data_IF_760182488219
#
_entry.id   IF_760182488219
#
_cell.length_a   1.000
_cell.length_b   1.000
_cell.length_c   1.000
_cell.angle_alpha   90.00
_cell.angle_beta   90.00
_cell.angle_gamma   90.00
#
_symmetry.space_group_name_H-M   'P 1'
#
loop_
_entity.id
_entity.type
_entity.pdbx_description
1 polymer ?
#
# COMPACT_ATOMS: atom_id res chain seq x y z
N UNK A 1 20.34 16.32 10.13
CA UNK A 1 20.21 15.51 8.86
C UNK A 1 19.22 14.23 9.21
N UNK A 2 18.09 14.01 7.92
CA UNK A 2 17.03 13.33 8.89
C UNK A 2 17.65 11.75 8.16
N UNK A 3 17.16 10.66 9.29
CA UNK A 3 17.77 9.52 8.76
C UNK A 3 16.63 8.86 7.72
N UNK A 4 16.63 7.69 7.33
CA UNK A 4 15.47 7.39 6.40
C UNK A 4 15.31 6.22 7.64
N UNK A 5 13.83 5.78 8.10
CA UNK A 5 13.12 4.77 8.56
C UNK A 5 12.67 3.92 8.06
N UNK A 6 12.27 2.68 8.79
CA UNK A 6 12.02 1.40 8.24
C UNK A 6 10.85 1.77 7.00
N UNK A 7 9.75 2.65 6.99
CA UNK A 7 8.98 2.86 6.19
C UNK A 7 9.22 3.80 4.94
N UNK A 8 10.51 4.56 5.17
CA UNK A 8 11.15 5.36 3.68
C UNK A 8 12.24 4.04 2.87
N UNK A 9 12.71 2.77 3.80
CA UNK A 9 13.02 2.29 2.77
C UNK A 9 12.35 0.90 2.36
N UNK A 10 11.23 0.90 2.90
CA UNK A 10 10.21 0.01 2.46
C UNK A 10 9.65 0.26 1.20
N UNK A 11 8.96 1.74 1.07
CA UNK A 11 8.50 2.53 0.06
C UNK A 11 9.56 2.22 -1.19
N UNK A 12 10.70 3.17 -1.01
CA UNK A 12 12.44 2.98 -1.78
C UNK A 12 12.23 1.72 -2.15
N UNK A 13 12.03 0.27 -1.89
CA UNK A 13 12.19 -1.12 -2.40
C UNK A 13 11.10 -0.97 -3.15
N UNK A 14 9.54 -1.05 -3.08
CA UNK A 14 8.27 -0.96 -3.98
C UNK A 14 8.86 -0.23 -5.26
N UNK A 15 9.30 0.90 -4.84
CA UNK A 15 9.43 1.81 -6.10
C UNK A 15 10.77 1.08 -6.82
N UNK A 16 11.63 0.80 -6.31
CA UNK A 16 12.84 0.01 -6.94
C UNK A 16 12.11 -1.42 -8.01
N UNK A 17 11.47 -2.07 -6.92
CA UNK A 17 10.89 -3.29 -7.69
C UNK A 17 9.84 -3.41 -8.62
N UNK A 18 9.00 -2.39 -8.64
CA UNK A 18 8.10 -2.21 -9.76
C UNK A 18 8.18 -1.38 -10.91
N UNK A 19 9.94 -1.77 -11.12
CA UNK A 19 10.54 -1.91 -12.73
C UNK A 19 10.45 -3.16 -12.98
N UNK A 20 9.45 -3.68 -14.06
CA UNK A 20 8.80 -4.75 -14.81
C UNK A 20 10.52 -5.71 -14.96
N UNK A 21 11.74 -5.00 -15.23
CA UNK A 21 12.94 -5.86 -15.68
C UNK A 21 13.70 -5.95 -14.18
N UNK A 22 13.17 -5.53 -13.26
CA UNK A 22 14.31 -6.27 -11.89
C UNK A 22 13.14 -6.96 -11.18
N UNK A 23 13.38 -8.33 -11.09
CA UNK A 23 12.83 -9.44 -9.85
C UNK A 23 13.68 -9.24 -8.80
N UNK A 24 14.80 -8.66 -8.55
CA UNK A 24 15.73 -8.94 -7.80
C UNK A 24 16.15 -6.90 -7.64
N UNK A 25 16.28 -6.93 -6.32
CA UNK A 25 16.82 -5.45 -5.63
C UNK A 25 18.15 -5.13 -5.26
N UNK A 26 19.13 -4.41 -5.35
CA UNK A 26 20.25 -4.33 -4.48
C UNK A 26 19.86 -2.79 -4.04
N UNK A 27 21.06 -3.44 -2.61
CA UNK A 27 20.92 -2.06 -1.58
C UNK A 27 21.73 -0.87 -2.17
N UNK A 28 22.26 -1.21 -3.23
CA UNK A 28 23.07 0.19 -3.77
C UNK A 28 21.95 0.77 -4.57
N UNK A 29 20.61 0.48 -5.03
CA UNK A 29 19.72 1.05 -5.48
C UNK A 29 18.49 1.35 -4.67
N UNK A 30 18.25 0.80 -4.08
CA UNK A 30 17.16 1.45 -2.57
C UNK A 30 18.33 2.63 -2.28
N UNK A 31 19.18 3.01 -1.79
CA UNK A 31 19.94 3.99 -1.41
C UNK A 31 19.86 5.22 -2.47
N UNK A 32 19.66 4.60 -3.50
CA UNK A 32 19.95 5.72 -5.00
C UNK A 32 18.68 6.49 -5.48
N UNK A 33 17.39 5.61 -4.78
CA UNK A 33 16.49 5.76 -4.95
C UNK A 33 16.23 7.03 -3.59
N UNK A 34 16.27 6.52 -1.94
CA UNK A 34 16.47 7.64 -1.14
C UNK A 34 17.13 8.86 -1.24
N UNK A 35 18.35 8.81 -1.96
CA UNK A 35 19.07 10.00 -2.17
C UNK A 35 18.14 11.14 -4.00
N UNK A 36 17.47 10.24 -4.49
CA UNK A 36 16.82 11.18 -5.67
C UNK A 36 15.80 11.81 -4.61
N UNK A 37 15.51 11.69 -3.69
CA UNK A 37 14.15 12.29 -3.10
C UNK A 37 14.20 13.62 -2.24
N UNK A 38 15.85 13.88 -2.13
CA UNK A 38 16.13 15.11 -1.51
C UNK A 38 16.27 15.12 -0.32
N UNK A 39 15.26 14.29 0.31
CA UNK A 39 15.30 14.68 1.98
C UNK A 39 16.22 13.61 2.73
N UNK A 40 17.10 13.04 2.21
CA UNK A 40 18.20 12.19 2.94
C UNK A 40 19.01 13.29 2.57
N UNK A 41 20.30 13.63 3.01
CA UNK A 41 21.47 14.05 3.09
C UNK A 41 22.74 13.52 3.42
N UNK A 42 22.62 12.94 3.79
CA UNK A 42 24.08 11.60 4.06
C UNK A 42 24.44 11.36 2.51
N UNK A 43 25.52 11.05 3.04
CA UNK A 43 26.53 10.36 1.95
C UNK A 43 26.58 9.12 1.91
N UNK A 44 26.49 8.97 0.33
CA UNK A 44 25.91 7.39 -0.15
C UNK A 44 26.62 6.17 0.76
N UNK A 45 27.91 6.17 1.34
CA UNK A 45 28.31 5.37 1.95
C UNK A 45 27.30 5.07 3.95
N UNK A 46 27.25 6.25 3.72
CA UNK A 46 26.83 6.32 5.20
C UNK A 46 25.25 6.05 5.23
N UNK A 47 24.30 6.44 3.99
CA UNK A 47 22.88 6.40 3.49
C UNK A 47 22.88 5.04 3.54
N UNK A 48 23.66 4.20 2.83
CA UNK A 48 24.00 2.44 2.93
C UNK A 48 23.51 1.85 4.04
N UNK A 49 24.77 2.34 5.28
CA UNK A 49 24.76 1.89 6.48
C UNK A 49 23.73 2.05 7.24
N UNK A 50 22.66 3.10 7.18
CA UNK A 50 22.04 3.60 7.77
C UNK A 50 20.37 2.24 6.70
N UNK A 51 20.29 2.10 5.65
CA UNK A 51 19.75 1.22 5.14
C UNK A 51 19.87 -0.28 5.95
N UNK A 52 20.92 -0.65 6.35
CA UNK A 52 21.26 -1.84 6.85
C UNK A 52 20.20 -2.51 7.69
N UNK A 53 19.94 -1.76 8.75
CA UNK A 53 19.33 -2.30 10.19
C UNK A 53 18.08 -2.82 9.67
N UNK A 54 17.15 -1.65 8.74
CA UNK A 54 16.12 -1.70 8.12
C UNK A 54 15.69 -2.87 7.23
N UNK A 55 16.91 -3.34 6.27
CA UNK A 55 16.95 -4.71 5.51
C UNK A 55 16.70 -5.94 6.35
N UNK A 56 17.91 -5.90 7.53
CA UNK A 56 17.96 -7.15 8.32
C UNK A 56 16.38 -6.80 8.79
N UNK A 57 15.72 -6.32 9.52
CA UNK A 57 14.14 -6.51 9.62
C UNK A 57 13.63 -6.51 9.21
N UNK A 58 13.49 -6.02 7.67
CA UNK A 58 12.60 -6.74 6.95
C UNK A 58 12.61 -8.51 6.36
N UNK A 59 13.96 -9.03 6.42
CA UNK A 59 14.54 -9.91 6.24
C UNK A 59 13.85 -11.15 7.53
N UNK A 60 14.07 -10.45 9.09
CA UNK A 60 13.44 -11.44 10.30
C UNK A 60 12.22 -10.90 9.94
N UNK A 61 11.29 -10.28 9.40
CA UNK A 61 10.23 -10.22 9.04
C UNK A 61 9.38 -11.16 8.31
N UNK A 62 10.25 -11.76 7.34
CA UNK A 62 10.03 -12.95 6.10
C UNK A 62 9.18 -12.17 4.92
N UNK A 63 9.67 -10.61 4.64
CA UNK A 63 9.08 -9.86 3.18
C UNK A 63 9.94 -9.64 2.47
N UNK A 64 11.24 -9.84 2.62
CA UNK A 64 12.40 -10.07 1.53
C UNK A 64 13.61 -11.09 1.73
N UNK A 65 14.29 -11.53 1.36
CA UNK A 65 15.26 -12.60 1.73
C UNK A 65 16.55 -12.16 0.34
N UNK A 66 17.68 -12.70 0.68
CA UNK A 66 18.84 -12.27 0.16
C UNK A 66 19.17 -13.53 -1.05
N UNK A 67 19.27 -13.13 -2.45
CA UNK A 67 19.39 -14.40 -3.15
C UNK A 67 21.08 -14.45 -3.59
N UNK A 68 21.15 -15.40 -3.34
CA UNK A 68 22.88 -16.01 -3.85
C UNK A 68 22.92 -16.49 -5.31
N UNK A 69 23.35 -15.59 -6.09
CA UNK A 69 23.71 -15.86 -7.52
C UNK A 69 25.42 -15.92 -7.51
N UNK A 70 25.61 -17.28 -8.29
CA UNK A 70 27.14 -17.30 -8.80
C UNK A 70 28.10 -16.04 -9.13
N UNK A 71 28.95 -16.30 -8.55
CA UNK A 71 30.13 -15.27 -8.54
C UNK A 71 29.84 -13.45 -7.29
N UNK A 72 28.35 -13.67 -6.93
CA UNK A 72 28.57 -12.13 -6.11
C UNK A 72 28.72 -12.17 -4.58
N UNK A 73 30.15 -11.85 -4.27
CA UNK A 73 30.64 -11.71 -3.27
C UNK A 73 30.41 -9.85 -2.39
N UNK A 74 29.83 -9.10 -3.17
CA UNK A 74 29.57 -8.05 -2.73
C UNK A 74 27.76 -7.54 -3.67
N UNK A 75 27.47 -6.50 -2.77
CA UNK A 75 26.02 -6.22 -3.03
C UNK A 75 24.89 -7.30 -3.08
N UNK A 76 24.87 -8.39 -2.90
CA UNK A 76 23.97 -9.50 -2.41
C UNK A 76 22.51 -9.10 -2.65
N UNK A 77 22.05 -9.30 -3.99
CA UNK A 77 20.40 -9.27 -4.38
C UNK A 77 19.75 -9.36 -3.36
N UNK A 78 18.39 -8.41 -3.12
CA UNK A 78 17.12 -9.43 -2.56
C UNK A 78 16.24 -9.94 -3.47
N UNK A 79 15.35 -10.50 -3.34
CA UNK A 79 13.84 -10.50 -3.79
C UNK A 79 12.85 -10.21 -2.59
N UNK A 80 11.98 -9.60 -2.95
CA UNK A 80 10.41 -9.85 -1.92
C UNK A 80 9.64 -11.11 -2.61
N UNK A 81 9.24 -11.19 -0.53
CA UNK A 81 8.76 -12.91 -0.48
C UNK A 81 7.63 -12.19 -0.61
N UNK A 82 7.15 -11.61 0.71
CA UNK A 82 5.76 -11.38 0.62
C UNK A 82 5.26 -9.81 0.30
N UNK A 83 4.98 -9.58 -0.92
CA UNK A 83 4.85 -8.20 -1.58
C UNK A 83 3.74 -7.57 -0.94
N UNK A 84 2.11 -8.52 -0.48
CA UNK A 84 1.07 -7.74 -0.18
C UNK A 84 1.45 -7.34 1.94
N UNK A 85 2.46 -8.22 2.45
CA UNK A 85 2.76 -7.88 3.46
C UNK A 85 3.30 -6.56 3.37
N UNK A 86 4.71 -6.42 2.79
CA UNK A 86 5.17 -5.41 2.57
C UNK A 86 4.57 -4.10 2.37
N UNK A 87 3.84 -4.05 1.35
CA UNK A 87 2.84 -3.07 1.17
C UNK A 87 1.65 -2.55 1.93
N UNK A 88 1.26 -3.47 1.99
CA UNK A 88 0.28 -3.30 3.84
C UNK A 88 1.21 -2.11 4.86
N UNK A 89 2.47 -2.72 5.30
CA UNK A 89 2.75 -1.83 6.03
C UNK A 89 3.36 -0.97 5.82
N UNK A 90 3.71 -0.13 4.54
CA UNK A 90 3.76 1.28 3.78
C UNK A 90 2.84 1.72 3.83
N UNK A 91 1.14 1.19 3.38
CA UNK A 91 -0.18 1.59 3.54
C UNK A 91 0.09 2.09 5.32
N UNK A 92 -0.29 1.22 6.07
CA UNK A 92 -0.74 1.94 7.50
C UNK A 92 0.13 2.52 8.25
N UNK A 93 1.36 2.54 7.58
CA UNK A 93 2.17 3.60 8.02
C UNK A 93 2.00 5.12 7.52
N UNK A 94 2.10 5.03 6.29
CA UNK A 94 1.22 5.97 5.56
C UNK A 94 -0.24 7.01 5.58
N UNK A 95 -0.36 5.75 6.69
CA UNK A 95 -2.22 5.57 7.31
C UNK A 95 -2.26 6.37 8.40
N UNK A 96 -0.91 6.31 9.35
CA UNK A 96 -0.83 7.16 10.72
C UNK A 96 -0.91 8.59 10.66
N UNK A 97 -0.73 9.32 9.48
CA UNK A 97 -1.03 10.56 8.93
C UNK A 97 -2.84 10.84 9.01
N UNK A 98 -3.85 10.04 9.43
CA UNK A 98 -5.12 9.76 9.61
C UNK A 98 -6.55 11.14 9.58
N UNK A 99 -6.15 11.64 8.66
CA UNK A 99 -7.18 12.76 8.10
C UNK A 99 -7.98 12.56 7.09
N UNK A 100 -7.61 11.74 6.28
CA UNK A 100 -7.86 11.70 4.57
C UNK A 100 -8.65 10.54 4.29
N UNK A 101 -8.28 9.36 4.68
CA UNK A 101 -9.34 7.80 4.77
C UNK A 101 -10.03 8.24 5.64
N UNK A 102 -10.08 8.39 6.94
CA UNK A 102 -11.65 8.81 7.75
C UNK A 102 -12.52 9.46 7.02
N UNK A 103 -11.99 10.65 6.47
CA UNK A 103 -12.97 11.30 5.47
C UNK A 103 -13.25 10.77 4.52
N UNK A 104 -12.29 9.77 3.88
CA UNK A 104 -13.25 8.64 2.70
C UNK A 104 -14.29 7.68 2.97
N UNK A 105 -14.02 6.87 4.11
CA UNK A 105 -14.56 6.18 4.96
C UNK A 105 -15.72 6.33 5.06
N UNK A 106 -15.89 7.55 5.68
CA UNK A 106 -17.47 8.26 6.59
C UNK A 106 -18.18 8.71 5.15
N UNK A 107 -17.01 8.98 3.93
CA UNK A 107 -18.43 9.71 2.78
C UNK A 107 -18.02 8.41 2.01
N UNK A 108 -17.69 7.14 2.23
CA UNK A 108 -18.59 5.67 1.66
C UNK A 108 -19.29 5.56 2.92
N UNK A 109 -19.19 5.50 3.46
CA UNK A 109 -20.34 5.07 4.70
C UNK A 109 -21.85 5.52 4.40
N UNK A 110 -21.84 7.31 4.19
CA UNK A 110 -22.78 8.20 4.03
C UNK A 110 -23.59 7.68 2.46
N UNK A 111 -22.51 7.19 1.59
CA UNK A 111 -23.02 6.85 0.06
C UNK A 111 -24.14 5.56 0.24
N UNK A 112 -23.59 5.05 1.26
CA UNK A 112 -23.78 3.51 1.18
C UNK A 112 -25.48 3.72 2.01
N UNK A 113 -25.78 4.75 3.52
CA UNK A 113 -27.05 4.27 3.81
C UNK A 113 -27.94 5.03 2.60
N UNK A 114 -27.41 6.33 1.93
CA UNK A 114 -28.42 6.84 0.70
C UNK A 114 -28.96 5.79 -0.15
N UNK A 115 -28.14 4.73 -0.53
CA UNK A 115 -28.00 3.86 -1.57
C UNK A 115 -29.50 2.72 -0.37
N UNK A 116 -29.05 2.73 0.51
CA UNK A 116 -29.90 1.39 1.13
C UNK A 116 -31.62 2.06 1.21
N UNK A 117 -31.80 3.71 1.48
CA UNK A 117 -32.79 4.07 1.87
C UNK A 117 -33.28 4.49 0.76
N UNK A 118 -32.72 4.90 -0.73
CA UNK A 118 -33.06 4.55 -2.02
C UNK A 118 -33.76 3.39 -2.57
N UNK A 119 -33.22 2.36 -2.17
CA UNK A 119 -33.45 0.83 -2.27
C UNK A 119 -35.11 0.70 -1.86
N UNK A 120 -35.21 0.75 -0.38
CA UNK A 120 -35.97 0.45 0.66
C UNK A 120 -37.22 1.62 -0.37
N UNK A 121 -37.13 2.65 -0.60
CA UNK A 121 -38.00 3.70 -1.03
C UNK A 121 -38.33 2.90 -2.33
N UNK A 122 -37.85 2.15 -3.12
CA UNK A 122 -38.07 1.90 -4.48
C UNK A 122 -38.86 0.56 -4.32
N UNK A 123 -38.62 -0.14 -2.99
CA UNK A 123 -38.97 -1.56 -2.71
C UNK A 123 -40.56 -1.28 -2.38
N UNK A 124 -40.60 -0.13 -1.61
CA UNK A 124 -42.04 -0.15 -1.15
C UNK A 124 -42.85 1.10 -2.62
N UNK A 125 -42.21 1.86 -3.24
CA UNK A 125 -42.92 1.50 -4.25
C UNK A 125 -43.71 0.67 -5.16
N UNK A 126 -42.41 -0.30 -5.42
CA UNK A 126 -43.44 -1.62 -6.06
C UNK A 126 -44.45 -2.09 -5.20
N UNK A 127 -44.32 -2.10 -3.80
CA UNK A 127 -45.33 -2.66 -3.10
C UNK A 127 -46.21 -2.46 -3.44
N UNK A 128 -46.76 -0.58 -3.16
CA UNK A 128 -47.61 0.10 -3.22
C UNK A 128 -48.08 0.06 -4.33
N UNK A 129 -47.39 0.18 -5.84
CA UNK A 129 -48.26 0.20 -6.74
C UNK A 129 -48.51 -0.85 -7.29
N UNK A 130 -47.90 -1.76 -7.11
CA UNK A 130 -48.99 -3.29 -7.56
C UNK A 130 -49.99 -3.25 -6.91
N UNK A 131 -50.45 -2.57 -5.39
CA UNK A 131 -51.83 -2.76 -5.27
C UNK A 131 -52.35 -1.85 -5.41
N UNK A 132 -52.48 -0.99 -6.44
CA UNK A 132 -53.34 0.19 -6.86
C UNK A 132 -53.67 -0.64 -8.35
N UNK A 133 -53.12 -1.39 -8.89
CA UNK A 133 -53.39 -2.11 -10.29
C UNK A 133 -53.98 -2.97 -10.10
N UNK A 134 -54.43 -4.02 -9.07
CA UNK A 134 -55.36 -4.85 -8.51
C UNK A 134 -56.34 -5.14 -8.14
N UNK A 135 -57.43 -3.75 -8.16
CA UNK A 135 -58.67 -2.91 -7.62
C UNK A 135 -58.82 -2.34 -8.97
N UNK A 136 -59.09 -2.31 -9.83
CA UNK A 136 -59.66 -1.96 -10.80
C UNK A 136 -60.21 -2.65 -11.74
N UNK A 137 -60.85 -4.07 -11.71
CA UNK A 137 -61.36 -4.76 -11.94
C UNK A 137 -62.99 -5.45 -11.47
N UNK A 138 -63.33 -5.43 -10.96
CA UNK A 138 -65.28 -5.35 -10.72
C UNK A 138 -66.32 -4.27 -11.02
N UNK A 139 -66.46 -3.60 -11.97
CA UNK A 139 -67.96 -2.85 -12.18
C UNK A 139 -68.55 -3.52 -13.78
#
# INVERSE_FOLDING_TARGET
>A
MTRPTLVDVADAILKVHGDPEYRYFKSSRVRAQLQATSRFTAAAGQLNAQCQPHLREMRHRGWIERVQLENQERDIPYRIVDEVALQNFVLASSLSGHHALSQIADRLAQRLERIDGTIERIEEEILHGRTEEGNSTEK
#
